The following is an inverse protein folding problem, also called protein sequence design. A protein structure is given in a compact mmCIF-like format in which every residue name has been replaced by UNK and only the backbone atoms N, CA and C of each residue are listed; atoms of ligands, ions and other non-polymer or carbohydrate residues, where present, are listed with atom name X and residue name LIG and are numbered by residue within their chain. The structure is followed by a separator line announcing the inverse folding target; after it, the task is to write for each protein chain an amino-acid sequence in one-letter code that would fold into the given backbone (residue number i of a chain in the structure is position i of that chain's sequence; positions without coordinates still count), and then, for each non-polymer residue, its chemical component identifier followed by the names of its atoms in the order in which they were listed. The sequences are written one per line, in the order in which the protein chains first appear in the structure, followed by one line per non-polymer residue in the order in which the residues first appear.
data_IF_443936547945
#
_entry.id   IF_443936547945
#
_cell.length_a   1.000
_cell.length_b   1.000
_cell.length_c   1.000
_cell.angle_alpha   90.00
_cell.angle_beta   90.00
_cell.angle_gamma   90.00
#
_symmetry.space_group_name_H-M   'P 1'
#
loop_
_entity.id
_entity.type
_entity.pdbx_description
1 polymer ?
#
# COMPACT_ATOMS: atom_id res chain seq x y z
N UNK A 1 -34.43 -43.41 -21.13
CA UNK A 1 -33.58 -42.74 -21.44
C UNK A 1 -33.51 -41.04 -21.41
N UNK A 2 -34.07 -40.47 -20.03
CA UNK A 2 -34.20 -39.13 -19.50
C UNK A 2 -33.15 -38.80 -18.76
N UNK A 3 -32.17 -39.76 -17.66
CA UNK A 3 -30.95 -39.62 -16.70
C UNK A 3 -29.95 -39.18 -17.41
N UNK A 4 -30.02 -39.59 -18.49
CA UNK A 4 -28.27 -39.26 -19.39
C UNK A 4 -28.53 -37.75 -19.58
N UNK A 5 -29.49 -36.86 -19.84
CA UNK A 5 -29.76 -35.49 -20.17
C UNK A 5 -29.44 -35.03 -18.84
N UNK A 6 -30.18 -35.60 -17.65
CA UNK A 6 -30.30 -34.14 -16.47
C UNK A 6 -28.47 -34.65 -16.07
N UNK A 7 -28.01 -35.75 -16.19
CA UNK A 7 -26.42 -35.72 -15.76
C UNK A 7 -25.82 -34.88 -16.54
N UNK A 8 -25.84 -34.67 -18.12
CA UNK A 8 -25.36 -33.77 -18.71
C UNK A 8 -25.82 -31.95 -18.26
N UNK A 9 -26.48 -31.62 -17.94
CA UNK A 9 -27.82 -30.41 -17.43
C UNK A 9 -26.66 -30.08 -16.40
N UNK A 10 -26.75 -30.72 -15.38
CA UNK A 10 -25.82 -30.82 -13.70
C UNK A 10 -24.59 -30.27 -14.48
N UNK A 11 -23.93 -30.63 -15.16
CA UNK A 11 -22.26 -30.76 -15.66
C UNK A 11 -21.79 -29.16 -15.57
N UNK A 12 -22.98 -28.91 -16.79
CA UNK A 12 -22.94 -27.65 -17.41
C UNK A 12 -23.57 -26.48 -16.49
N UNK A 13 -24.54 -27.18 -15.82
CA UNK A 13 -24.90 -25.62 -14.40
C UNK A 13 -23.65 -25.59 -13.36
N UNK A 14 -22.86 -26.90 -12.85
CA UNK A 14 -21.76 -26.59 -12.34
C UNK A 14 -20.32 -26.41 -12.88
N UNK A 15 -20.16 -25.92 -13.96
CA UNK A 15 -19.48 -25.69 -15.09
C UNK A 15 -19.74 -23.85 -14.77
N UNK A 16 -20.82 -23.43 -15.02
CA UNK A 16 -20.66 -22.03 -15.35
C UNK A 16 -21.11 -21.41 -13.91
N UNK A 17 -21.58 -22.15 -12.73
CA UNK A 17 -21.31 -21.99 -11.47
C UNK A 17 -19.67 -21.75 -11.19
N UNK A 18 -18.33 -22.78 -11.01
CA UNK A 18 -17.34 -22.72 -11.26
C UNK A 18 -16.44 -21.02 -12.05
N UNK A 19 -16.93 -21.29 -13.03
CA UNK A 19 -16.68 -20.05 -14.01
C UNK A 19 -17.42 -18.98 -13.12
N UNK A 20 -18.40 -18.33 -12.79
CA UNK A 20 -19.18 -17.35 -12.15
C UNK A 20 -18.01 -17.22 -10.94
N UNK A 21 -17.67 -18.15 -9.78
CA UNK A 21 -16.71 -18.02 -8.77
C UNK A 21 -15.54 -17.48 -9.31
N UNK A 22 -14.47 -18.32 -10.15
CA UNK A 22 -13.69 -17.29 -11.13
C UNK A 22 -13.53 -15.92 -11.29
N UNK A 23 -14.59 -16.11 -11.96
CA UNK A 23 -14.59 -14.27 -12.33
C UNK A 23 -15.10 -13.73 -10.96
N UNK A 24 -15.93 -14.07 -10.08
CA UNK A 24 -16.04 -12.65 -9.33
C UNK A 24 -14.52 -12.75 -8.38
N UNK A 25 -13.99 -14.38 -7.96
CA UNK A 25 -12.77 -13.79 -7.17
C UNK A 25 -11.98 -13.70 -8.12
N UNK A 26 -11.79 -13.31 -9.70
CA UNK A 26 -10.72 -12.45 -10.07
C UNK A 26 -11.33 -10.81 -9.65
N UNK A 27 -11.98 -10.71 -9.99
CA UNK A 27 -12.94 -8.97 -10.34
C UNK A 27 -12.66 -8.71 -8.17
N UNK A 28 -12.81 -9.33 -7.68
CA UNK A 28 -13.04 -9.21 -6.10
C UNK A 28 -10.73 -8.77 -6.02
N UNK A 29 -10.19 -9.57 -6.54
CA UNK A 29 -8.78 -8.96 -5.87
C UNK A 29 -8.63 -7.54 -5.60
N UNK A 30 -8.32 -7.29 -4.55
CA UNK A 30 -7.98 -6.12 -3.93
C UNK A 30 -6.86 -5.24 -4.95
N UNK A 31 -6.64 -4.51 -5.57
CA UNK A 31 -5.31 -4.11 -6.02
C UNK A 31 -4.57 -3.85 -5.05
N UNK A 32 -3.18 -4.82 -4.96
CA UNK A 32 -2.15 -4.20 -3.91
C UNK A 32 -2.12 -3.25 -3.84
N UNK A 33 -2.18 -2.13 -3.01
CA UNK A 33 -1.89 -0.95 -2.71
C UNK A 33 0.05 -0.91 -2.13
N UNK A 34 0.49 -0.40 -3.40
CA UNK A 34 1.81 -0.63 -2.98
C UNK A 34 2.02 0.27 -1.78
N UNK A 35 2.32 0.74 -0.75
CA UNK A 35 2.86 1.22 0.08
C UNK A 35 4.33 1.68 0.08
N UNK A 36 4.59 3.20 -0.34
CA UNK A 36 6.19 3.71 0.22
C UNK A 36 6.23 4.02 1.30
N UNK A 37 7.38 3.76 2.19
CA UNK A 37 7.95 4.38 3.30
C UNK A 37 8.27 5.62 3.11
N UNK A 38 8.06 6.96 4.08
CA UNK A 38 8.55 8.37 3.53
C UNK A 38 8.56 8.87 5.27
N UNK A 39 9.89 9.96 5.41
CA UNK A 39 10.36 10.52 6.33
C UNK A 39 10.00 11.66 6.95
N UNK A 40 9.97 11.98 7.61
CA UNK A 40 9.73 13.77 8.16
C UNK A 40 10.76 14.43 9.14
N UNK A 41 11.53 14.99 7.96
CA UNK A 41 12.45 16.04 8.99
C UNK A 41 11.99 17.22 9.28
N UNK A 42 11.70 17.38 10.53
CA UNK A 42 11.61 18.67 11.25
C UNK A 42 12.81 19.61 11.90
N UNK A 43 12.56 20.97 11.54
CA UNK A 43 13.45 22.00 12.79
C UNK A 43 13.45 21.46 13.85
N UNK A 44 13.94 22.23 15.37
CA UNK A 44 13.88 22.16 16.22
C UNK A 44 13.72 23.18 16.65
N UNK A 45 14.10 24.21 15.96
CA UNK A 45 13.78 25.72 16.30
C UNK A 45 12.49 26.63 15.21
N UNK A 46 12.47 26.12 13.81
CA UNK A 46 11.68 26.73 12.75
C UNK A 46 10.33 26.12 12.33
N UNK A 47 9.32 26.23 11.79
CA UNK A 47 8.78 25.29 11.39
C UNK A 47 8.52 24.87 10.15
N UNK A 48 10.07 24.35 9.94
CA UNK A 48 10.65 24.03 8.40
C UNK A 48 10.13 22.29 8.66
N UNK A 49 9.42 21.98 7.64
CA UNK A 49 9.68 20.06 7.12
C UNK A 49 9.73 19.89 5.95
N UNK A 50 10.60 18.62 6.02
CA UNK A 50 10.89 18.17 4.99
C UNK A 50 10.67 16.50 5.00
N UNK A 51 9.60 16.00 3.59
CA UNK A 51 9.56 14.81 3.61
C UNK A 51 10.30 14.35 2.82
N UNK A 52 10.95 12.85 2.81
CA UNK A 52 12.22 12.23 2.24
C UNK A 52 11.20 10.61 2.15
N UNK A 53 12.40 10.40 1.10
CA UNK A 53 12.14 8.46 1.15
C UNK A 53 12.99 7.92 2.28
N UNK A 54 12.39 6.86 3.14
CA UNK A 54 13.10 6.48 3.97
C UNK A 54 14.51 5.69 3.60
N UNK A 55 15.62 6.00 4.27
CA UNK A 55 16.73 5.15 4.42
C UNK A 55 17.03 4.92 5.17
N UNK A 56 17.41 3.25 4.99
CA UNK A 56 18.07 2.16 6.09
C UNK A 56 18.74 2.72 7.42
N UNK A 57 18.49 2.65 8.76
CA UNK A 57 18.86 3.11 9.91
C UNK A 57 18.60 4.73 10.26
N UNK A 58 17.40 4.99 9.92
CA UNK A 58 16.91 5.82 10.46
C UNK A 58 15.84 6.06 11.30
N UNK A 59 16.08 6.74 12.52
CA UNK A 59 14.86 6.30 13.66
C UNK A 59 13.89 7.69 14.15
N UNK A 60 13.59 7.79 14.87
CA UNK A 60 12.36 9.19 15.32
C UNK A 60 13.46 9.47 16.47
N UNK A 61 13.52 10.65 16.21
CA UNK A 61 14.46 11.32 17.24
C UNK A 61 16.36 11.46 16.73
N UNK A 62 16.32 10.95 15.85
CA UNK A 62 17.75 11.31 15.25
C UNK A 62 17.73 12.67 14.45
N UNK A 63 19.26 12.91 14.43
CA UNK A 63 19.62 14.38 13.77
C UNK A 63 20.00 14.37 12.65
N UNK A 64 19.51 14.46 11.41
CA UNK A 64 20.08 14.61 9.85
C UNK A 64 19.72 15.54 9.29
N UNK A 65 21.41 15.90 9.45
CA UNK A 65 21.18 17.28 9.09
C UNK A 65 20.91 18.74 9.37
N UNK A 66 21.55 19.97 8.92
CA UNK A 66 21.36 21.19 9.43
C UNK A 66 20.38 21.78 8.50
N UNK A 67 19.00 22.48 8.90
CA UNK A 67 18.02 23.24 8.61
C UNK A 67 18.22 24.83 7.93
N UNK A 68 18.28 24.76 6.53
CA UNK A 68 18.93 25.51 5.38
C UNK A 68 17.89 27.01 5.65
N UNK A 69 17.15 27.00 7.11
CA UNK A 69 16.23 28.27 6.95
C UNK A 69 17.17 29.29 8.15
N UNK A 70 17.52 27.68 8.98
CA UNK A 70 17.99 28.58 10.34
C UNK A 70 19.23 27.68 11.07
N UNK A 71 19.52 27.30 10.25
CA UNK A 71 21.37 26.54 10.61
C UNK A 71 21.22 25.34 11.75
N UNK A 72 19.70 25.60 12.34
CA UNK A 72 20.01 24.28 13.32
C UNK A 72 19.42 22.97 12.83
N UNK A 73 19.59 22.11 14.07
CA UNK A 73 19.42 20.64 13.67
C UNK A 73 18.11 20.10 13.20
N UNK A 74 18.06 19.42 12.18
CA UNK A 74 16.74 18.83 11.61
C UNK A 74 16.26 17.46 12.15
N UNK A 75 15.48 17.03 12.84
CA UNK A 75 15.08 15.84 13.68
C UNK A 75 13.96 14.89 13.11
N UNK A 76 14.19 14.15 13.00
CA UNK A 76 13.34 12.89 12.50
C UNK A 76 11.49 12.54 13.03
N UNK A 77 11.11 13.29 12.87
CA UNK A 77 9.63 13.27 13.51
C UNK A 77 8.96 12.21 13.74
N UNK A 78 8.84 11.70 12.26
CA UNK A 78 7.73 10.45 11.95
C UNK A 78 8.45 9.41 10.79
N UNK A 79 8.30 8.17 10.78
CA UNK A 79 8.36 7.66 9.79
C UNK A 79 6.83 7.07 9.35
N UNK A 80 6.39 7.41 8.15
CA UNK A 80 5.03 6.56 7.95
C UNK A 80 4.93 6.11 6.36
N UNK A 81 3.93 4.88 5.78
CA UNK A 81 3.83 4.15 5.09
C UNK A 81 2.97 5.10 4.36
N UNK A 82 2.79 5.64 3.25
CA UNK A 82 1.87 6.31 1.99
C UNK A 82 1.94 5.33 1.15
N UNK A 83 0.62 5.37 0.50
CA UNK A 83 0.11 4.69 -0.67
C UNK A 83 0.41 5.30 -1.58
N UNK A 84 1.17 4.94 -2.47
CA UNK A 84 2.22 5.06 -3.63
C UNK A 84 1.14 5.86 -4.99
N UNK A 85 -0.30 5.62 -4.98
CA UNK A 85 -1.00 5.87 -5.80
C UNK A 85 -1.61 7.41 -5.00
N UNK A 86 -1.28 7.95 -3.76
CA UNK A 86 -1.70 9.26 -3.41
C UNK A 86 -0.23 9.98 -3.11
N UNK A 87 0.84 9.61 -3.88
CA UNK A 87 2.19 10.84 -3.80
C UNK A 87 1.95 11.12 -4.59
#
# INVERSE_FOLDING_TARGET
MPEDYTSVIAIILFLIIVLYLVYESYSRRPRKTVYVVRELLVCVKCNYRVEKDFEPGDFIGLVKGKCPQCGEDLKLKGIYAVERGKL
#
